data_IF_170217820213
#
_entry.id   IF_170217820213
#
_cell.length_a   1.000
_cell.length_b   1.000
_cell.length_c   1.000
_cell.angle_alpha   90.00
_cell.angle_beta   90.00
_cell.angle_gamma   90.00
#
_symmetry.space_group_name_H-M   'P 1'
#
loop_
_entity.id
_entity.type
_entity.pdbx_description
1 polymer ?
#
# COMPACT_ATOMS: atom_id res chain seq x y z
N UNK A 1 23.77 7.62 -23.78
CA UNK A 1 24.08 7.71 -24.83
C UNK A 1 24.48 6.40 -25.31
N UNK A 2 25.45 5.80 -25.06
CA UNK A 2 25.80 4.48 -25.36
C UNK A 2 25.11 3.30 -25.43
N UNK A 3 24.27 3.07 -24.23
CA UNK A 3 23.35 1.66 -24.35
C UNK A 3 22.06 2.45 -25.26
N UNK A 4 21.43 3.43 -25.38
CA UNK A 4 20.38 3.80 -26.47
C UNK A 4 21.72 3.56 -27.79
N UNK A 5 22.83 3.39 -28.29
CA UNK A 5 23.25 3.11 -29.28
C UNK A 5 23.51 2.06 -29.99
N UNK A 6 23.57 0.75 -28.72
CA UNK A 6 23.48 -0.82 -28.89
C UNK A 6 22.50 -1.23 -29.12
N UNK A 7 21.03 -0.41 -28.35
CA UNK A 7 19.69 -0.68 -28.65
C UNK A 7 19.27 -0.86 -29.76
N UNK A 8 19.56 0.56 -30.94
CA UNK A 8 19.30 0.47 -32.23
C UNK A 8 20.05 -0.60 -33.13
N UNK A 9 20.97 -1.42 -32.60
CA UNK A 9 21.62 -2.81 -32.61
C UNK A 9 20.99 -3.97 -33.18
N UNK A 10 20.77 -4.12 -31.85
CA UNK A 10 19.68 -5.05 -31.90
C UNK A 10 18.64 -5.73 -32.70
N UNK A 11 18.51 -7.17 -32.99
CA UNK A 11 17.15 -7.55 -33.63
C UNK A 11 16.15 -7.16 -32.80
N UNK A 12 14.97 -7.39 -33.20
CA UNK A 12 13.90 -7.51 -32.55
C UNK A 12 13.69 -8.41 -31.87
N UNK A 13 13.91 -9.33 -31.97
CA UNK A 13 13.79 -10.87 -30.80
C UNK A 13 14.58 -10.31 -29.66
N UNK A 14 15.86 -10.01 -29.61
CA UNK A 14 16.96 -9.55 -28.74
C UNK A 14 16.68 -8.19 -27.69
N UNK A 15 15.84 -7.49 -28.66
CA UNK A 15 15.43 -6.07 -28.15
C UNK A 15 14.59 -6.36 -27.03
N UNK A 16 13.13 -7.57 -27.33
CA UNK A 16 12.27 -7.82 -26.99
C UNK A 16 12.66 -8.52 -25.20
N UNK A 17 14.01 -9.56 -25.63
CA UNK A 17 14.22 -10.06 -24.46
C UNK A 17 14.69 -9.14 -23.76
N UNK A 18 15.36 -8.25 -24.16
CA UNK A 18 16.54 -7.00 -23.01
C UNK A 18 15.02 -6.20 -22.50
N UNK A 19 14.00 -5.63 -23.12
CA UNK A 19 13.35 -5.02 -22.74
C UNK A 19 12.39 -5.86 -21.41
N UNK A 20 11.68 -6.86 -21.78
CA UNK A 20 11.32 -8.10 -21.03
C UNK A 20 12.25 -7.56 -19.41
N UNK A 21 13.70 -7.87 -19.72
CA UNK A 21 14.44 -7.97 -18.32
C UNK A 21 14.41 -6.92 -17.61
N UNK A 22 14.45 -5.55 -18.88
CA UNK A 22 14.83 -4.33 -17.61
C UNK A 22 13.43 -4.26 -17.13
N UNK A 23 12.06 -4.47 -17.74
CA UNK A 23 10.70 -4.31 -16.81
C UNK A 23 11.40 -5.42 -15.62
N UNK A 24 11.57 -6.82 -15.79
CA UNK A 24 11.33 -7.38 -14.47
C UNK A 24 12.60 -6.33 -13.39
N UNK A 25 13.84 -6.28 -13.97
CA UNK A 25 14.76 -5.53 -12.86
C UNK A 25 13.96 -4.33 -12.36
N UNK A 26 13.68 -3.65 -12.90
CA UNK A 26 12.75 -2.06 -12.67
C UNK A 26 11.48 -2.74 -11.28
N UNK A 27 10.77 -3.50 -11.73
CA UNK A 27 9.97 -4.22 -10.62
C UNK A 27 10.81 -4.69 -9.49
N UNK A 28 12.02 -5.16 -9.85
CA UNK A 28 12.14 -5.90 -8.35
C UNK A 28 13.01 -4.89 -7.50
N UNK A 29 13.70 -3.53 -8.47
CA UNK A 29 14.16 -2.69 -7.66
C UNK A 29 13.09 -1.73 -7.13
N UNK A 30 11.72 -1.70 -7.80
CA UNK A 30 11.03 -1.00 -7.02
C UNK A 30 10.21 -1.75 -5.40
N UNK A 31 10.14 -3.11 -5.73
CA UNK A 31 10.53 -3.94 -4.56
C UNK A 31 11.07 -3.68 -3.21
N UNK A 32 12.53 -3.45 -3.73
CA UNK A 32 13.79 -3.77 -2.99
C UNK A 32 13.48 -2.11 -2.01
N UNK A 33 12.62 -1.09 -3.13
CA UNK A 33 12.71 0.36 -2.13
C UNK A 33 11.53 0.31 -1.40
N UNK A 34 10.59 -0.61 -1.68
CA UNK A 34 9.47 -0.15 -1.37
C UNK A 34 9.45 -0.40 0.27
N UNK A 35 8.53 0.30 1.45
CA UNK A 35 8.37 0.07 2.67
C UNK A 35 7.98 -1.28 2.96
N UNK A 36 6.95 -1.44 1.92
CA UNK A 36 6.01 -3.37 2.70
C UNK A 36 6.89 -4.26 2.60
N UNK A 37 7.37 -5.03 3.78
CA UNK A 37 7.96 -6.45 3.02
C UNK A 37 7.35 -7.40 2.26
N UNK A 38 8.12 -8.10 1.38
CA UNK A 38 7.70 -8.66 0.37
C UNK A 38 7.48 -10.22 0.93
N UNK A 39 7.02 -11.34 0.32
CA UNK A 39 6.96 -12.57 0.55
C UNK A 39 8.11 -13.50 -0.73
N UNK A 40 8.49 -14.59 0.45
CA UNK A 40 9.29 -15.45 -0.58
C UNK A 40 8.63 -16.08 -2.08
N UNK A 41 7.36 -15.91 -1.61
CA UNK A 41 6.36 -16.36 -3.21
C UNK A 41 6.49 -15.13 -3.70
N UNK A 42 6.17 -14.23 -3.83
CA UNK A 42 6.12 -12.64 -4.68
C UNK A 42 7.46 -12.81 -5.41
N UNK A 43 8.74 -13.01 -4.93
CA UNK A 43 9.62 -12.92 -5.31
C UNK A 43 10.36 -14.09 -6.11
N UNK A 44 10.17 -15.60 -5.73
CA UNK A 44 10.36 -16.87 -6.18
C UNK A 44 9.07 -16.57 -7.79
N UNK A 45 8.23 -15.81 -8.11
CA UNK A 45 7.67 -15.41 -8.94
C UNK A 45 8.33 -14.74 -10.06
N UNK A 46 9.71 -13.55 -9.89
CA UNK A 46 10.03 -12.95 -10.63
C UNK A 46 11.42 -14.18 -10.83
N UNK A 47 12.16 -14.95 -9.71
CA UNK A 47 12.72 -15.70 -10.12
C UNK A 47 12.69 -16.93 -10.86
N UNK A 48 11.10 -17.08 -11.53
CA UNK A 48 10.28 -18.22 -12.27
C UNK A 48 10.49 -17.11 -13.75
N UNK A 49 10.25 -16.08 -13.68
CA UNK A 49 9.64 -15.19 -15.05
C UNK A 49 11.30 -15.06 -15.71
N UNK A 50 12.59 -14.80 -14.59
CA UNK A 50 14.27 -15.06 -15.38
C UNK A 50 14.40 -16.33 -15.82
N UNK A 51 14.15 -17.47 -14.74
CA UNK A 51 14.71 -18.81 -15.64
C UNK A 51 13.60 -19.22 -16.99
N UNK A 52 12.70 -18.78 -17.24
CA UNK A 52 11.62 -18.52 -18.92
C UNK A 52 12.55 -18.07 -19.55
N UNK A 53 12.75 -16.74 -19.25
CA UNK A 53 13.62 -15.79 -19.77
C UNK A 53 15.23 -16.62 -20.40
N UNK A 54 16.05 -16.73 -19.21
CA UNK A 54 17.45 -17.55 -19.35
C UNK A 54 16.98 -18.98 -20.21
N UNK A 55 15.96 -19.57 -20.02
CA UNK A 55 15.98 -21.03 -20.46
C UNK A 55 15.61 -21.09 -22.02
N UNK A 56 15.35 -19.34 -22.83
CA UNK A 56 15.53 -19.31 -23.91
C UNK A 56 17.10 -19.33 -24.84
N UNK A 57 18.16 -19.46 -24.17
CA UNK A 57 19.63 -19.29 -24.16
C UNK A 57 19.88 -20.99 -25.16
N UNK A 58 20.58 -20.87 -26.35
CA UNK A 58 21.29 -21.48 -27.07
C UNK A 58 22.15 -21.19 -26.73
N UNK A 59 23.60 -22.61 -26.67
CA UNK A 59 24.51 -21.92 -25.96
C UNK A 59 25.35 -21.21 -25.23
N UNK A 60 24.56 -20.32 -24.29
CA UNK A 60 24.75 -19.02 -23.62
C UNK A 60 23.80 -17.62 -24.56
N UNK A 61 23.86 -18.10 -25.56
CA UNK A 61 23.41 -16.61 -26.38
C UNK A 61 21.43 -16.51 -26.72
N UNK A 62 20.81 -15.30 -26.51
CA UNK A 62 19.63 -14.92 -26.59
C UNK A 62 19.65 -15.05 -28.31
N UNK A 63 18.41 -15.68 -28.97
CA UNK A 63 18.38 -15.10 -30.06
C UNK A 63 19.42 -15.57 -31.39
N UNK A 64 20.18 -16.86 -31.16
CA UNK A 64 21.39 -17.04 -31.68
C UNK A 64 22.01 -18.05 -31.25
N UNK A 65 23.59 -18.74 -31.18
CA UNK A 65 23.91 -20.02 -31.07
C UNK A 65 25.23 -19.66 -31.33
N UNK A 66 26.37 -20.59 -31.06
CA UNK A 66 27.65 -20.60 -31.50
C UNK A 66 27.80 -21.08 -33.04
N UNK A 67 26.62 -21.38 -33.19
CA UNK A 67 26.73 -21.80 -34.87
C UNK A 67 26.16 -20.48 -36.28
N UNK A 68 25.51 -20.14 -35.28
CA UNK A 68 24.20 -19.08 -36.32
C UNK A 68 25.01 -17.28 -35.85
N UNK A 69 25.96 -17.46 -34.89
CA UNK A 69 26.43 -16.10 -35.03
C UNK A 69 25.91 -15.45 -33.42
N UNK A 70 26.30 -14.46 -32.93
CA UNK A 70 25.98 -13.99 -31.53
C UNK A 70 25.50 -12.63 -31.45
N UNK A 71 24.29 -12.32 -31.39
CA UNK A 71 23.75 -10.98 -32.36
C UNK A 71 24.52 -10.32 -31.31
N UNK A 72 24.24 -8.96 -31.75
CA UNK A 72 24.76 -7.39 -31.42
C UNK A 72 23.12 -7.42 -29.54
N UNK A 73 24.15 -6.75 -28.44
CA UNK A 73 23.07 -6.65 -27.36
C UNK A 73 23.16 -7.50 -26.49
N UNK A 74 23.77 -9.12 -26.37
CA UNK A 74 24.09 -9.97 -25.62
C UNK A 74 24.51 -9.25 -23.97
N UNK A 75 25.63 -8.85 -24.32
CA UNK A 75 26.08 -8.26 -22.89
C UNK A 75 25.13 -7.72 -22.30
N UNK A 76 24.39 -6.24 -23.22
CA UNK A 76 23.46 -5.61 -22.14
C UNK A 76 22.21 -6.47 -21.70
N UNK A 77 21.79 -7.75 -22.27
CA UNK A 77 21.02 -8.47 -21.31
C UNK A 77 21.49 -9.92 -20.61
N UNK A 78 22.72 -9.92 -20.50
CA UNK A 78 23.49 -10.82 -19.47
C UNK A 78 23.49 -9.82 -18.49
N UNK A 79 23.89 -8.80 -18.28
CA UNK A 79 24.48 -7.37 -17.64
C UNK A 79 22.87 -7.28 -16.89
N UNK A 80 21.84 -7.12 -17.16
CA UNK A 80 20.66 -6.89 -16.92
C UNK A 80 20.42 -8.00 -16.17
N UNK A 81 20.30 -9.34 -16.97
CA UNK A 81 19.70 -10.93 -16.37
C UNK A 81 20.66 -11.17 -14.79
N UNK A 82 22.10 -10.90 -15.07
CA UNK A 82 22.51 -11.00 -13.81
C UNK A 82 22.61 -10.22 -12.33
N UNK A 83 22.36 -8.83 -12.70
CA UNK A 83 21.42 -7.67 -11.55
C UNK A 83 20.55 -8.21 -11.48
N UNK A 84 19.41 -8.84 -12.20
CA UNK A 84 17.75 -9.11 -11.97
C UNK A 84 18.17 -10.30 -11.06
N UNK A 85 19.04 -11.37 -11.31
CA UNK A 85 19.47 -12.38 -10.09
C UNK A 85 19.74 -12.27 -8.72
N UNK A 86 20.49 -11.28 -9.03
CA UNK A 86 21.33 -10.77 -7.90
C UNK A 86 20.57 -10.05 -7.13
N UNK A 87 19.73 -8.81 -7.61
CA UNK A 87 18.16 -8.82 -6.77
C UNK A 87 17.28 -9.42 -6.05
N UNK A 88 16.87 -10.40 -6.83
CA UNK A 88 16.38 -11.77 -6.20
C UNK A 88 16.64 -12.16 -5.33
N UNK A 89 18.07 -12.90 -5.05
CA UNK A 89 18.73 -13.41 -4.27
C UNK A 89 18.52 -12.28 -3.04
N UNK A 90 19.21 -11.26 -3.06
CA UNK A 90 18.99 -9.66 -1.72
C UNK A 90 17.28 -10.14 -1.16
N UNK A 91 16.51 -10.55 -2.40
CA UNK A 91 14.88 -10.08 -1.67
C UNK A 91 15.14 -11.05 -0.81
N UNK A 92 15.16 -12.47 -1.42
CA UNK A 92 15.18 -13.71 -0.90
C UNK A 92 15.46 -13.63 0.11
N UNK A 93 16.84 -13.40 0.52
CA UNK A 93 17.63 -13.25 1.79
C UNK A 93 16.43 -12.22 2.67
N UNK A 94 16.05 -11.04 2.29
CA UNK A 94 15.14 -10.50 3.38
C UNK A 94 13.90 -10.88 3.46
N UNK A 95 13.40 -11.47 2.39
CA UNK A 95 11.99 -12.01 2.60
C UNK A 95 11.89 -12.54 4.09
N UNK A 96 10.46 -12.72 4.49
CA UNK A 96 10.78 -13.85 5.94
C UNK A 96 10.27 -15.51 5.22
N UNK A 97 10.96 -16.39 6.61
CA UNK A 97 10.64 -17.78 5.85
C UNK A 97 9.52 -17.71 7.06
N UNK A 98 8.35 -17.84 6.34
CA UNK A 98 6.90 -18.40 7.11
C UNK A 98 6.43 -19.73 6.26
N UNK A 99 6.55 -20.66 7.34
CA UNK A 99 5.10 -22.10 6.73
C UNK A 99 4.13 -21.86 6.45
N UNK A 100 3.36 -22.56 5.91
CA UNK A 100 2.04 -21.87 5.77
C UNK A 100 0.65 -22.09 6.65
N UNK A 101 0.95 -22.81 7.42
CA UNK A 101 0.36 -22.54 8.90
C UNK A 101 0.21 -21.17 9.40
N UNK A 102 1.38 -20.30 9.57
CA UNK A 102 1.62 -18.95 10.05
C UNK A 102 1.27 -17.89 9.13
N UNK A 103 1.65 -18.43 7.56
CA UNK A 103 1.67 -17.22 6.68
C UNK A 103 0.26 -16.27 6.72
N UNK A 104 -0.67 -16.75 6.85
CA UNK A 104 -2.33 -16.08 7.57
C UNK A 104 -2.24 -14.97 7.92
N UNK A 105 -1.76 -15.59 8.94
CA UNK A 105 -1.43 -15.06 10.39
C UNK A 105 -0.27 -13.38 10.47
N UNK A 106 0.63 -13.65 9.74
CA UNK A 106 2.09 -12.77 9.47
C UNK A 106 1.15 -11.78 8.67
N UNK A 107 0.52 -11.73 7.01
CA UNK A 107 -0.29 -11.64 5.93
C UNK A 107 -1.12 -10.49 6.89
N UNK A 108 -2.40 -10.76 7.57
CA UNK A 108 -3.33 -9.78 8.22
C UNK A 108 -2.25 -9.01 9.04
N UNK A 109 -1.39 -9.23 10.04
CA UNK A 109 -0.33 -7.80 11.07
C UNK A 109 -0.19 -7.21 10.30
N UNK A 110 1.08 -7.57 9.05
CA UNK A 110 1.90 -6.72 8.19
C UNK A 110 0.61 -5.93 7.17
N UNK A 111 -0.85 -6.31 7.18
CA UNK A 111 -2.17 -5.77 6.49
C UNK A 111 -2.61 -4.50 7.57
N UNK A 112 -2.63 -4.66 8.80
CA UNK A 112 -2.79 -4.22 9.64
C UNK A 112 -1.86 -3.19 9.91
N UNK A 113 -0.84 -3.64 10.29
CA UNK A 113 0.58 -2.59 10.56
C UNK A 113 0.66 -1.56 9.11
N UNK A 114 0.17 -1.39 8.22
CA UNK A 114 -0.13 -0.54 6.92
C UNK A 114 -0.77 0.01 6.68
N UNK A 115 -2.07 -0.43 7.35
CA UNK A 115 -3.04 0.44 7.92
C UNK A 115 -3.00 1.25 9.02
N UNK A 116 -2.39 1.28 9.94
CA UNK A 116 -1.87 1.75 10.98
C UNK A 116 -1.17 2.66 10.64
N UNK A 117 0.32 2.61 10.04
CA UNK A 117 0.72 3.85 9.39
C UNK A 117 0.43 4.52 8.73
N UNK A 118 -0.36 3.68 7.74
CA UNK A 118 -1.32 5.29 6.66
C UNK A 118 -2.36 5.69 7.73
N UNK A 119 -2.62 5.68 9.12
CA UNK A 119 -3.94 6.05 9.60
C UNK A 119 -3.16 6.89 10.84
N UNK A 120 -1.74 6.63 11.18
CA UNK A 120 -1.11 7.65 11.33
C UNK A 120 -0.61 9.00 10.94
N UNK A 121 -0.11 8.93 9.46
CA UNK A 121 0.28 9.81 8.08
C UNK A 121 -0.72 10.48 8.43
N UNK A 122 -1.83 10.10 8.32
CA UNK A 122 -3.21 10.68 7.54
C UNK A 122 -3.75 11.71 8.90
N UNK A 123 -2.84 11.82 10.13
CA UNK A 123 -3.55 12.12 11.39
C UNK A 123 -4.82 12.76 11.43
N UNK A 124 -5.79 12.37 10.76
CA UNK A 124 -7.34 12.04 10.68
C UNK A 124 -7.97 10.65 11.05
N UNK A 125 -7.95 10.82 12.44
CA UNK A 125 -8.50 9.47 12.82
C UNK A 125 -9.00 10.11 14.73
N UNK A 126 -9.95 8.70 14.97
CA UNK A 126 -10.89 9.00 16.23
C UNK A 126 -10.59 7.79 16.97
N UNK A 127 -10.49 8.14 18.15
CA UNK A 127 -10.22 6.78 19.07
C UNK A 127 -10.95 5.64 18.82
N UNK A 128 -12.02 5.50 18.08
CA UNK A 128 -12.91 4.69 17.92
C UNK A 128 -12.23 3.72 16.73
N UNK A 129 -11.79 4.43 15.97
CA UNK A 129 -11.09 3.62 14.45
C UNK A 129 -9.55 3.37 14.98
N UNK A 130 -9.09 3.65 15.97
CA UNK A 130 -7.82 3.03 16.55
C UNK A 130 -8.18 1.59 17.46
N UNK A 131 -9.19 1.59 18.00
CA UNK A 131 -10.21 0.47 18.69
C UNK A 131 -10.60 -0.24 17.61
N UNK A 132 -10.85 0.31 16.65
CA UNK A 132 -11.55 -1.21 15.61
C UNK A 132 -10.34 -1.98 15.23
N UNK A 133 -9.02 -1.40 15.05
CA UNK A 133 -7.87 -2.02 14.85
C UNK A 133 -6.97 -2.60 16.19
N UNK A 134 -7.39 -2.24 17.50
CA UNK A 134 -7.11 -2.85 18.53
C UNK A 134 -7.91 -4.20 18.73
N UNK A 135 -8.95 -4.56 18.35
CA UNK A 135 -10.18 -5.66 18.75
C UNK A 135 -9.99 -6.51 17.51
N UNK A 136 -9.33 -6.38 16.60
CA UNK A 136 -8.63 -7.02 14.95
C UNK A 136 -6.95 -7.91 15.76
N UNK A 137 -6.29 -6.89 16.13
CA UNK A 137 -4.79 -7.49 16.65
C UNK A 137 -5.11 -8.34 18.28
N UNK A 138 -5.98 -7.68 18.64
CA UNK A 138 -5.94 -9.01 20.28
C UNK A 138 -7.05 -10.04 19.68
N UNK A 139 -7.63 -10.26 18.71
CA UNK A 139 -8.71 -11.27 18.22
C UNK A 139 -7.09 -12.46 17.73
N UNK A 140 -6.09 -11.37 16.52
CA UNK A 140 -5.44 -12.14 16.35
C UNK A 140 -4.31 -13.10 17.27
N UNK A 141 -4.34 -12.16 18.14
CA UNK A 141 -3.25 -12.71 19.59
C UNK A 141 -3.95 -13.62 19.95
N UNK A 142 -4.96 -13.41 20.78
CA UNK A 142 -6.16 -14.10 21.15
C UNK A 142 -6.20 -16.34 20.62
N UNK A 143 -5.59 -15.97 19.10
CA UNK A 143 -5.49 -17.47 18.32
C UNK A 143 -4.55 -18.35 18.57
N UNK A 144 -3.61 -17.86 19.20
CA UNK A 144 -2.31 -18.93 19.88
C UNK A 144 -2.79 -19.74 20.49
N UNK A 145 -2.08 -20.96 20.56
CA UNK A 145 -2.26 -22.07 21.19
C UNK A 145 -1.08 -22.38 22.17
N UNK A 146 -0.95 -22.11 23.65
CA UNK A 146 0.03 -22.08 24.25
C UNK A 146 1.40 -21.15 23.83
N UNK A 147 0.96 -20.11 23.27
CA UNK A 147 1.45 -19.14 22.95
C UNK A 147 2.31 -18.83 21.53
N UNK A 148 1.60 -19.84 20.67
CA UNK A 148 2.05 -20.59 19.59
C UNK A 148 0.84 -20.07 18.31
N UNK A 149 1.64 -19.57 17.23
CA UNK A 149 0.50 -19.13 16.45
C UNK A 149 0.41 -20.34 15.03
N UNK A 150 -0.46 -20.88 14.92
CA UNK A 150 -0.89 -22.30 13.82
C UNK A 150 -0.50 -22.94 14.02
N UNK A 151 0.10 -23.49 15.29
CA UNK A 151 0.38 -24.63 16.08
C UNK A 151 0.36 -24.91 17.23
N UNK A 152 1.34 -25.73 18.14
CA UNK A 152 1.01 -26.14 19.36
C UNK A 152 2.54 -26.66 20.14
N UNK A 153 2.40 -26.66 21.17
CA UNK A 153 4.07 -27.20 21.67
C UNK A 153 4.94 -28.36 21.16
N UNK A 154 3.77 -29.30 20.28
CA UNK A 154 4.34 -30.00 19.57
C UNK A 154 4.88 -30.19 18.49
N UNK A 155 4.36 -28.89 17.85
CA UNK A 155 4.35 -28.60 15.98
C UNK A 155 4.47 -27.48 16.50
N UNK A 156 5.73 -26.35 16.26
CA UNK A 156 5.96 -25.21 15.95
C UNK A 156 6.37 -24.92 14.59
N UNK A 157 5.69 -24.03 13.96
CA UNK A 157 5.59 -23.66 12.64
C UNK A 157 6.72 -22.81 12.72
N UNK A 158 7.60 -22.64 11.33
CA UNK A 158 8.90 -22.10 11.53
C UNK A 158 8.02 -20.39 11.16
N UNK A 159 8.34 -19.35 11.57
CA UNK A 159 8.21 -17.79 11.57
C UNK A 159 7.15 -17.04 12.60
N UNK A 160 7.55 -18.07 13.24
CA UNK A 160 6.77 -17.57 14.94
C UNK A 160 7.73 -16.32 15.56
N UNK A 161 9.22 -16.00 14.81
CA UNK A 161 9.67 -14.50 16.00
C UNK A 161 9.29 -13.77 14.90
N UNK A 162 8.96 -13.71 13.25
CA UNK A 162 8.51 -12.52 12.15
C UNK A 162 7.37 -12.48 12.89
N UNK A 163 6.27 -12.94 13.56
CA UNK A 163 5.09 -13.07 13.62
C UNK A 163 4.85 -11.90 14.87
N UNK A 164 5.90 -12.51 16.06
CA UNK A 164 5.79 -12.35 17.24
C UNK A 164 6.18 -10.72 16.83
N UNK A 165 7.67 -9.99 16.46
CA UNK A 165 7.97 -8.98 15.93
C UNK A 165 6.84 -8.05 15.41
N UNK A 166 6.04 -8.40 13.98
CA UNK A 166 5.44 -8.06 13.46
C UNK A 166 4.07 -7.50 14.53
N UNK A 167 3.65 -8.60 15.24
CA UNK A 167 3.04 -8.25 16.15
C UNK A 167 3.09 -7.04 17.30
N UNK A 168 4.29 -7.18 17.89
CA UNK A 168 4.87 -5.95 18.93
C UNK A 168 4.80 -4.52 18.37
N UNK A 169 5.31 -4.70 16.71
CA UNK A 169 5.29 -3.19 16.20
C UNK A 169 4.05 -2.89 15.79
N UNK A 170 2.72 -3.70 15.62
CA UNK A 170 1.62 -3.63 15.63
C UNK A 170 0.61 -2.81 16.92
N UNK A 171 1.18 -3.60 18.20
CA UNK A 171 0.63 -2.84 19.27
C UNK A 171 1.34 -1.35 19.83
N UNK A 172 2.86 -1.56 19.16
CA UNK A 172 3.20 -0.21 19.54
C UNK A 172 2.81 0.79 18.96
N UNK A 173 2.37 0.64 17.57
CA UNK A 173 1.83 1.63 16.49
C UNK A 173 0.46 2.17 17.84
N UNK A 174 -0.45 0.92 17.93
CA UNK A 174 -1.54 1.18 18.62
C UNK A 174 -1.73 2.37 20.22
N UNK A 175 -0.66 1.80 20.71
CA UNK A 175 -0.15 2.32 21.45
C UNK A 175 -0.08 4.16 21.60
N UNK A 176 0.96 4.19 20.01
CA UNK A 176 1.07 5.57 19.70
C UNK A 176 -0.43 6.39 19.40
N UNK A 177 -0.82 5.78 18.63
CA UNK A 177 -2.21 6.24 18.25
C UNK A 177 -2.81 6.53 19.06
N UNK A 178 -3.47 5.54 20.34
CA UNK A 178 -4.59 5.58 20.83
C UNK A 178 -4.40 6.92 22.23
N UNK A 179 -2.65 7.35 22.13
CA UNK A 179 -2.19 8.22 23.08
C UNK A 179 -2.64 9.22 22.30
N UNK A 180 -2.87 9.19 21.00
CA UNK A 180 -2.83 11.08 20.28
C UNK A 180 -4.28 10.88 19.41
N UNK A 181 -5.18 10.06 19.65
CA UNK A 181 -6.63 9.56 18.99
C UNK A 181 -7.58 11.18 20.36
N UNK A 182 -8.11 11.98 19.75
CA UNK A 182 -8.81 12.85 20.19
C UNK A 182 -9.94 11.96 20.49
N UNK A 183 -10.27 11.95 21.78
CA UNK A 183 -11.91 11.60 21.95
C UNK A 183 -12.62 12.67 21.62
N UNK A 184 -14.25 11.92 21.25
CA UNK A 184 -15.16 12.58 20.37
C UNK A 184 -16.42 12.41 21.37
N UNK A 185 -17.59 13.29 21.38
CA UNK A 185 -18.59 13.18 21.75
C UNK A 185 -19.28 12.70 20.66
N UNK A 186 -20.76 12.06 20.97
CA UNK A 186 -21.76 11.71 20.45
C UNK A 186 -22.06 12.30 19.17
N UNK A 187 -22.22 13.80 19.25
CA UNK A 187 -22.59 14.55 18.13
C UNK A 187 -21.79 14.68 17.09
N UNK A 188 -20.26 14.97 17.56
CA UNK A 188 -19.29 15.06 16.86
C UNK A 188 -18.98 13.73 16.04
N UNK A 189 -19.02 12.59 15.93
CA UNK A 189 -18.72 11.13 15.65
C UNK A 189 -20.06 11.02 14.86
N UNK A 190 -21.72 11.72 14.61
CA UNK A 190 -22.25 11.55 13.71
C UNK A 190 -21.45 12.53 12.23
N UNK A 191 -21.23 13.19 12.56
CA UNK A 191 -20.61 14.58 11.78
C UNK A 191 -19.25 13.97 11.48
N UNK A 192 -18.50 13.50 11.95
CA UNK A 192 -16.77 12.90 11.37
C UNK A 192 -17.64 11.41 10.60
N UNK A 193 -18.16 10.41 10.78
CA UNK A 193 -18.80 9.15 10.36
C UNK A 193 -19.15 9.75 8.97
N UNK A 194 -19.86 10.94 8.81
CA UNK A 194 -20.88 11.56 7.43
C UNK A 194 -19.66 12.11 6.52
N UNK A 195 -18.74 12.79 6.89
CA UNK A 195 -17.28 13.49 6.09
C UNK A 195 -16.69 12.52 5.95
N UNK A 196 -16.52 11.38 6.72
CA UNK A 196 -15.52 10.16 5.96
C UNK A 196 -16.23 9.37 4.96
N UNK A 197 -17.09 9.31 5.14
CA UNK A 197 -18.14 8.08 3.57
C UNK A 197 -17.73 9.69 2.83
N UNK A 198 -18.10 10.83 2.67
CA UNK A 198 -18.30 12.04 1.52
C UNK A 198 -16.36 11.57 1.14
N UNK A 199 -15.70 12.57 2.00
CA UNK A 199 -14.24 11.66 1.94
C UNK A 199 -13.54 10.81 0.88
N UNK A 200 -14.06 9.38 1.45
CA UNK A 200 -13.73 8.22 0.38
C UNK A 200 -14.69 8.15 -0.64
N UNK A 201 -15.97 8.43 -0.81
CA UNK A 201 -16.50 8.53 -1.98
C UNK A 201 -15.46 9.29 -3.48
N UNK A 202 -15.05 10.88 -2.36
CA UNK A 202 -14.46 11.92 -3.81
C UNK A 202 -13.16 11.28 -3.89
N UNK A 203 -12.41 10.28 -2.68
CA UNK A 203 -10.82 9.60 -3.14
C UNK A 203 -11.23 8.49 -4.23
N UNK A 204 -12.17 7.65 -4.02
CA UNK A 204 -12.07 6.77 -5.30
C UNK A 204 -12.81 7.23 -6.35
N UNK A 205 -13.61 7.98 -6.23
CA UNK A 205 -14.05 9.48 -7.59
C UNK A 205 -12.67 9.98 -8.28
N UNK A 206 -11.61 10.19 -7.57
CA UNK A 206 -10.35 10.89 -7.69
C UNK A 206 -8.98 10.05 -8.19
N UNK A 207 -9.19 8.44 -7.91
CA UNK A 207 -8.31 7.25 -8.11
C UNK A 207 -8.56 7.00 -9.39
N UNK A 208 -10.07 7.12 -9.66
CA UNK A 208 -10.23 6.43 -11.47
C UNK A 208 -9.99 7.23 -12.27
N UNK A 209 -9.83 8.53 -12.47
CA UNK A 209 -9.87 9.27 -13.52
C UNK A 209 -10.79 9.58 -14.28
N UNK A 210 -11.74 9.22 -13.89
CA UNK A 210 -13.11 9.55 -14.53
C UNK A 210 -13.31 11.22 -14.51
N UNK A 211 -13.76 11.01 -15.68
CA UNK A 211 -14.43 12.52 -15.96
C UNK A 211 -16.03 12.20 -15.61
N UNK A 212 -16.05 13.10 -14.14
CA UNK A 212 -17.55 13.21 -13.70
C UNK A 212 -18.27 14.33 -14.04
N UNK A 213 -19.39 13.88 -14.05
CA UNK A 213 -20.51 15.38 -14.63
C UNK A 213 -20.50 16.31 -13.14
N UNK A 214 -20.54 17.30 -13.68
CA UNK A 214 -20.21 18.22 -12.75
C UNK A 214 -22.02 18.11 -11.33
N UNK A 215 -22.71 17.78 -11.93
CA UNK A 215 -24.18 17.23 -11.39
C UNK A 215 -23.57 16.18 -9.82
N UNK A 216 -23.10 15.54 -10.67
CA UNK A 216 -22.56 14.59 -9.40
C UNK A 216 -21.64 15.21 -8.39
N UNK A 217 -20.76 16.12 -8.55
CA UNK A 217 -20.01 16.43 -7.65
C UNK A 217 -20.40 17.64 -6.87
N UNK A 218 -21.88 18.43 -7.60
CA UNK A 218 -22.85 19.42 -6.82
C UNK A 218 -23.47 18.52 -5.63
N UNK A 219 -23.80 17.04 -6.02
CA UNK A 219 -24.69 16.54 -4.86
C UNK A 219 -23.72 16.07 -3.14
N UNK A 220 -22.50 16.33 -3.68
CA UNK A 220 -21.41 16.49 -2.16
C UNK A 220 -21.07 17.80 -1.98
N UNK A 221 -21.58 18.93 -2.56
CA UNK A 221 -20.90 20.36 -2.51
C UNK A 221 -22.26 20.49 -1.26
N UNK A 222 -23.41 20.12 -1.95
CA UNK A 222 -24.48 20.29 -1.00
C UNK A 222 -24.73 19.42 0.30
N UNK A 223 -24.01 18.46 0.66
CA UNK A 223 -24.35 17.81 1.48
C UNK A 223 -22.88 18.78 2.31
N UNK A 224 -21.89 18.97 1.99
CA UNK A 224 -20.79 19.44 2.54
C UNK A 224 -21.05 20.75 3.37
N UNK A 225 -22.37 21.70 2.84
CA UNK A 225 -22.71 22.99 2.99
C UNK A 225 -24.03 22.93 4.16
N UNK A 226 -24.32 21.62 3.94
CA UNK A 226 -25.29 21.52 4.92
C UNK A 226 -25.18 21.59 6.28
N UNK A 227 -23.85 20.50 5.92
CA UNK A 227 -22.72 19.57 6.83
C UNK A 227 -22.36 21.45 7.75
N UNK A 228 -21.79 22.13 7.24
CA UNK A 228 -21.43 23.74 7.66
C UNK A 228 -22.12 24.33 7.87
N UNK A 229 -23.43 24.35 7.40
CA UNK A 229 -24.57 25.37 8.06
C UNK A 229 -24.98 25.11 9.46
N UNK A 230 -24.41 23.75 10.27
CA UNK A 230 -25.11 23.81 11.43
C UNK A 230 -23.59 24.26 12.28
N UNK A 231 -22.74 24.90 11.91
CA UNK A 231 -22.01 25.44 12.84
C UNK A 231 -22.36 26.74 13.46
N UNK A 232 -22.44 27.23 14.61
CA UNK A 232 -22.83 28.39 15.32
C UNK A 232 -21.06 29.25 15.30
N UNK A 233 -20.91 30.14 14.94
CA UNK A 233 -19.65 31.01 15.10
C UNK A 233 -18.46 30.13 15.19
N UNK A 234 -18.59 29.67 13.94
CA UNK A 234 -17.90 27.82 13.40
C UNK A 234 -17.27 27.25 13.81
N UNK A 235 -18.28 26.56 15.10
CA UNK A 235 -18.07 25.61 16.14
C UNK A 235 -19.76 24.80 15.69
N UNK A 236 -19.13 23.71 15.69
CA UNK A 236 -20.28 22.60 15.23
C UNK A 236 -20.84 22.29 17.02
N UNK A 237 -22.05 22.42 16.94
CA UNK A 237 -22.44 21.57 18.05
C UNK A 237 -22.36 22.67 19.44
N UNK A 238 -22.47 23.95 19.05
CA UNK A 238 -22.37 24.81 20.08
C UNK A 238 -21.84 26.36 19.72
N UNK A 239 -21.92 27.53 20.47
CA UNK A 239 -21.58 28.72 20.21
C UNK A 239 -19.82 28.69 20.77
N UNK A 240 -19.33 29.92 20.45
CA UNK A 240 -18.21 30.31 21.20
C UNK A 240 -18.45 30.44 22.55
N UNK A 241 -19.06 30.82 23.16
CA UNK A 241 -19.78 31.07 24.39
C UNK A 241 -19.50 30.08 25.23
N UNK A 242 -19.68 28.61 24.43
CA UNK A 242 -19.77 27.00 25.06
C UNK A 242 -17.90 26.76 24.95
N UNK A 243 -18.16 25.75 25.95
CA UNK A 243 -16.76 25.06 25.69
C UNK A 243 -17.05 23.86 24.45
N UNK A 244 -15.59 24.14 23.68
CA UNK A 244 -15.47 23.43 22.36
C UNK A 244 -15.94 21.82 22.69
N UNK A 245 -16.50 21.55 21.75
CA UNK A 245 -16.70 19.94 21.47
C UNK A 245 -15.34 19.30 21.27
N UNK A 246 -15.17 17.84 22.20
CA UNK A 246 -14.15 17.35 21.83
C UNK A 246 -14.25 16.61 20.15
N UNK A 247 -13.17 16.40 19.16
CA UNK A 247 -13.27 16.23 18.13
C UNK A 247 -13.82 17.43 17.08
N UNK A 248 -14.10 18.76 17.78
CA UNK A 248 -14.50 19.78 16.74
C UNK A 248 -13.05 20.35 15.53
N UNK A 249 -11.92 20.44 15.76
CA UNK A 249 -10.60 20.54 15.23
C UNK A 249 -10.52 19.49 14.04
N UNK A 250 -10.07 17.85 14.16
CA UNK A 250 -10.90 17.14 13.45
C UNK A 250 -11.92 16.90 12.44
N UNK A 251 -13.15 17.31 13.00
CA UNK A 251 -14.13 17.81 11.87
C UNK A 251 -14.19 18.65 10.93
N UNK A 252 -13.63 19.87 11.15
CA UNK A 252 -13.08 21.16 10.74
C UNK A 252 -12.24 20.85 9.89
N UNK A 253 -11.23 20.01 10.19
CA UNK A 253 -9.95 19.77 9.24
C UNK A 253 -10.54 19.15 8.15
N UNK A 254 -11.27 17.79 8.37
CA UNK A 254 -11.80 17.14 7.75
C UNK A 254 -13.17 17.54 6.50
N UNK A 255 -13.84 18.46 7.05
CA UNK A 255 -14.50 19.13 6.57
C UNK A 255 -14.07 20.17 5.11
N UNK A 256 -12.62 20.77 5.72
CA UNK A 256 -12.08 21.46 4.66
C UNK A 256 -11.13 20.55 3.89
N UNK A 257 -11.08 19.61 4.18
CA UNK A 257 -10.58 18.47 2.80
C UNK A 257 -11.32 18.10 1.92
N UNK A 258 -12.43 17.69 2.19
CA UNK A 258 -13.21 17.33 1.71
C UNK A 258 -13.43 18.14 0.33
N UNK A 259 -14.07 19.80 1.08
CA UNK A 259 -14.24 20.84 -0.50
C UNK A 259 -13.10 21.31 -0.94
N UNK A 260 -11.96 20.67 -0.41
CA UNK A 260 -10.68 21.11 -1.30
C UNK A 260 -10.83 19.73 -2.11
N UNK A 261 -10.96 18.66 -2.23
CA UNK A 261 -11.06 17.47 -2.94
C UNK A 261 -12.91 17.48 -4.12
N UNK A 262 -13.38 18.15 -3.71
CA UNK A 262 -14.53 18.59 -4.39
C UNK A 262 -14.22 19.67 -5.49
N UNK A 263 -13.38 20.50 -4.98
CA UNK A 263 -12.60 21.82 -5.93
C UNK A 263 -11.79 21.23 -6.97
N UNK A 264 -10.82 20.39 -6.80
CA UNK A 264 -9.63 19.59 -7.06
C UNK A 264 -10.47 18.55 -8.34
N UNK A 265 -11.29 17.94 -7.93
CA UNK A 265 -12.47 17.51 -9.00
C UNK A 265 -13.28 18.23 -9.62
N UNK A 266 -13.53 19.44 -9.68
CA UNK A 266 -14.50 20.26 -10.16
C UNK A 266 -13.11 21.02 -11.48
N UNK A 267 -12.06 21.00 -10.98
CA UNK A 267 -11.22 22.23 -12.14
C UNK A 267 -10.52 20.94 -12.90
N UNK A 268 -11.27 19.36 -13.30
CA UNK A 268 -11.13 18.24 -13.96
C UNK A 268 -12.27 17.74 -14.59
N UNK A 269 -13.59 17.93 -14.09
CA UNK A 269 -14.83 17.70 -14.67
C UNK A 269 -14.82 18.46 -15.92
N UNK A 270 -15.85 17.79 -16.80
CA UNK A 270 -16.64 18.33 -17.94
C UNK A 270 -17.73 19.12 -17.76
N UNK A 271 -17.72 20.49 -17.98
CA UNK A 271 -19.05 20.77 -18.31
C UNK A 271 -20.04 20.01 -19.34
N UNK A 272 -21.51 19.76 -18.89
CA UNK A 272 -22.65 18.59 -19.62
C UNK A 272 -22.28 19.50 -21.30
#
# INVERSE_FOLDING_TARGET
>A
MAAVAEQNKMTEEVLSIYTNLVGIRDKLKAMKEAPKQHSQEEVHHFQQMLDAIDSRRKDGIFAGSLKSGVPEGQALCLDVLDESYDLVSELMAAAPELSPEIRQTYTMLAGIKNKLIRLKASRSYALDDVHHYQLMVDAIDAGRKDGIFGGDVNHIPSGQAQCANILFQVYELLRQLLNSAPEMNPQMRGIYSHLVGIRRKLSDMRQHNVRHASEDLHVYQVQLDAIDKDREDGIFGGSLSTKVPAGQALCSTLLAQCYKLVEELQETATDA
#
